data_IF_882761252312
#
_entry.id   IF_882761252312
#
_cell.length_a   1.000
_cell.length_b   1.000
_cell.length_c   1.000
_cell.angle_alpha   90.00
_cell.angle_beta   90.00
_cell.angle_gamma   90.00
#
_symmetry.space_group_name_H-M   'P 1'
#
loop_
_entity.id
_entity.type
_entity.pdbx_description
1 polymer ?
#
# COMPACT_ATOMS: atom_id res chain seq x y z
N UNK A 1 -24.54 1.53 10.27
CA UNK A 1 -24.98 2.44 9.25
C UNK A 1 -24.39 3.64 9.40
N UNK A 2 -23.95 3.88 7.67
CA UNK A 2 -22.86 4.97 7.04
C UNK A 2 -24.33 6.10 6.23
N UNK A 3 -23.84 7.32 7.10
CA UNK A 3 -24.07 8.44 6.00
C UNK A 3 -23.85 9.88 5.89
N UNK A 4 -23.42 9.99 4.58
CA UNK A 4 -22.57 11.69 4.33
C UNK A 4 -22.75 12.71 4.97
N UNK A 5 -22.20 13.47 5.23
CA UNK A 5 -22.51 15.12 4.92
C UNK A 5 -22.01 15.66 3.97
N UNK A 6 -22.23 16.72 3.79
CA UNK A 6 -22.02 18.00 2.66
C UNK A 6 -20.11 18.01 2.18
N UNK A 7 -19.61 17.57 3.49
CA UNK A 7 -17.95 17.91 2.96
C UNK A 7 -17.43 16.37 2.79
N UNK A 8 -18.35 15.82 2.43
CA UNK A 8 -18.08 13.86 2.32
C UNK A 8 -17.42 12.89 2.99
N UNK A 9 -17.68 13.41 3.89
CA UNK A 9 -17.26 12.54 5.54
C UNK A 9 -18.39 11.53 5.50
N UNK A 10 -18.00 10.22 5.36
CA UNK A 10 -19.28 9.30 5.62
C UNK A 10 -18.95 8.64 7.16
N UNK A 11 -20.02 9.15 8.31
CA UNK A 11 -20.10 8.72 9.29
C UNK A 11 -21.01 7.58 9.71
N UNK A 12 -20.24 6.39 10.70
CA UNK A 12 -21.28 5.36 11.31
C UNK A 12 -21.58 6.02 12.32
N UNK A 13 -22.93 5.86 12.25
CA UNK A 13 -24.03 6.19 13.54
C UNK A 13 -24.81 5.08 13.65
N UNK A 14 -25.12 5.13 14.97
CA UNK A 14 -25.97 4.08 15.59
C UNK A 14 -27.49 4.24 15.36
N UNK A 15 -27.97 6.01 15.20
CA UNK A 15 -29.44 6.08 15.07
C UNK A 15 -29.74 6.32 13.64
N UNK A 16 -30.93 5.81 13.10
CA UNK A 16 -31.34 5.65 12.43
C UNK A 16 -31.55 6.58 11.02
N UNK A 17 -31.47 7.66 11.27
CA UNK A 17 -31.71 8.76 10.59
C UNK A 17 -31.08 9.13 8.93
N UNK A 18 -29.75 8.89 8.73
CA UNK A 18 -29.74 8.81 7.31
C UNK A 18 -29.10 7.68 6.48
N UNK A 19 -29.33 7.09 5.78
CA UNK A 19 -29.10 5.60 5.47
C UNK A 19 -28.48 5.62 4.11
N UNK A 20 -27.14 5.36 4.20
CA UNK A 20 -26.52 4.86 2.98
C UNK A 20 -26.35 3.68 3.08
N UNK A 21 -27.54 2.37 2.67
CA UNK A 21 -27.55 1.44 2.92
C UNK A 21 -26.27 0.38 2.31
N UNK A 22 -25.27 0.66 2.11
CA UNK A 22 -23.98 0.22 1.47
C UNK A 22 -22.96 1.65 1.38
N UNK A 23 -21.62 1.19 1.93
CA UNK A 23 -20.57 1.72 1.38
C UNK A 23 -19.89 1.73 0.51
N UNK A 24 -20.04 2.97 -0.53
CA UNK A 24 -19.54 2.25 -2.27
C UNK A 24 -18.32 2.37 -2.33
N UNK A 25 -17.73 1.40 -3.13
CA UNK A 25 -16.20 0.92 -3.48
C UNK A 25 -15.45 2.08 -3.64
N UNK A 26 -14.45 2.03 -2.80
CA UNK A 26 -13.37 3.32 -2.76
C UNK A 26 -12.36 2.93 -1.51
N UNK A 27 -11.81 3.80 -1.55
CA UNK A 27 -10.61 4.34 -0.46
C UNK A 27 -11.31 5.13 0.35
N UNK A 28 -10.70 4.85 1.53
CA UNK A 28 -11.21 5.38 3.14
C UNK A 28 -10.12 5.68 4.01
N UNK A 29 -10.17 6.41 4.58
CA UNK A 29 -9.02 6.99 6.02
C UNK A 29 -10.10 7.14 7.27
N UNK A 30 -9.83 6.69 8.41
CA UNK A 30 -10.52 7.73 9.29
C UNK A 30 -10.25 8.43 9.65
N UNK A 31 -10.92 9.77 10.39
CA UNK A 31 -10.75 10.76 10.90
C UNK A 31 -11.01 10.69 12.53
N UNK A 32 -10.76 10.15 13.00
CA UNK A 32 -10.66 9.33 14.22
C UNK A 32 -11.74 9.88 15.05
N UNK A 33 -11.83 9.93 16.08
CA UNK A 33 -13.13 10.29 16.97
C UNK A 33 -13.23 11.40 17.66
N UNK A 34 -14.34 12.16 16.73
CA UNK A 34 -14.73 13.40 16.99
C UNK A 34 -16.74 13.12 17.67
N UNK A 35 -16.64 13.35 19.20
CA UNK A 35 -18.06 12.89 19.70
C UNK A 35 -18.12 11.50 20.00
N UNK A 36 -17.29 10.59 19.87
CA UNK A 36 -17.72 9.32 19.61
C UNK A 36 -18.07 8.46 18.72
N UNK A 37 -18.22 9.54 17.30
CA UNK A 37 -18.86 9.07 15.91
C UNK A 37 -17.58 8.70 15.34
N UNK A 38 -17.59 7.54 14.82
CA UNK A 38 -16.65 7.32 13.69
C UNK A 38 -17.00 7.77 12.66
N UNK A 39 -16.25 8.16 12.16
CA UNK A 39 -15.76 9.08 10.65
C UNK A 39 -15.41 8.19 10.04
N UNK A 40 -15.52 8.12 8.32
CA UNK A 40 -14.27 7.72 7.10
C UNK A 40 -14.74 8.79 6.26
N UNK A 41 -13.19 9.02 5.62
CA UNK A 41 -13.08 10.11 4.50
C UNK A 41 -13.00 9.73 3.33
N UNK A 42 -13.73 9.67 2.43
CA UNK A 42 -12.92 9.30 1.07
C UNK A 42 -11.58 9.80 0.43
N UNK A 43 -10.73 8.99 0.70
CA UNK A 43 -9.51 9.64 0.12
C UNK A 43 -9.27 8.88 -1.09
N UNK A 44 -8.78 9.99 -2.14
CA UNK A 44 -7.96 9.56 -3.26
C UNK A 44 -6.74 9.31 -3.60
N UNK A 45 -6.16 8.61 -3.40
CA UNK A 45 -4.58 8.57 -3.46
C UNK A 45 -4.58 9.32 -4.31
N UNK A 46 -2.65 9.86 -4.05
CA UNK A 46 -2.18 10.59 -4.63
C UNK A 46 -2.18 10.29 -6.18
N UNK A 47 -2.72 10.37 -7.49
CA UNK A 47 -3.29 10.58 -8.61
C UNK A 47 -2.70 8.75 -8.94
N UNK A 48 -3.44 8.12 -9.81
CA UNK A 48 -2.85 6.94 -10.04
C UNK A 48 -1.57 6.90 -10.76
N UNK A 49 -0.29 6.51 -10.89
CA UNK A 49 0.87 6.42 -11.11
C UNK A 49 1.01 6.77 -12.09
N UNK A 50 1.28 7.49 -12.71
CA UNK A 50 1.77 7.84 -14.44
C UNK A 50 2.65 7.08 -14.62
N UNK A 51 3.11 5.83 -14.12
CA UNK A 51 4.21 5.07 -14.85
C UNK A 51 3.60 3.72 -13.88
N UNK A 52 3.75 2.67 -14.85
CA UNK A 52 2.99 1.39 -14.46
C UNK A 52 4.63 0.23 -14.17
N UNK A 53 4.55 0.42 -13.11
CA UNK A 53 5.95 -0.41 -12.26
C UNK A 53 5.58 -2.16 -12.61
N UNK A 54 5.86 -2.59 -13.43
CA UNK A 54 5.77 -4.11 -13.83
C UNK A 54 6.98 -4.58 -13.83
N UNK A 55 7.03 -5.41 -12.55
CA UNK A 55 7.99 -5.69 -12.05
C UNK A 55 7.86 -7.76 -11.70
N UNK A 56 8.62 -8.64 -11.78
CA UNK A 56 8.82 -10.08 -11.04
C UNK A 56 7.61 -9.74 -9.80
N UNK A 57 8.24 -9.18 -8.59
CA UNK A 57 7.38 -8.87 -7.58
C UNK A 57 5.87 -8.57 -7.88
N UNK A 58 5.65 -7.47 -8.09
CA UNK A 58 4.53 -6.94 -8.54
C UNK A 58 3.51 -8.02 -9.20
N UNK A 59 4.40 -8.79 -10.04
CA UNK A 59 3.34 -9.76 -11.13
C UNK A 59 3.06 -11.14 -9.78
N UNK A 60 4.00 -10.88 -8.64
CA UNK A 60 3.52 -12.12 -7.93
C UNK A 60 2.34 -11.67 -6.92
N UNK A 61 2.72 -10.07 -6.16
CA UNK A 61 1.79 -9.31 -5.39
C UNK A 61 0.11 -9.68 -6.54
N UNK A 62 -0.07 -8.96 -7.66
CA UNK A 62 -1.09 -9.06 -8.05
C UNK A 62 -1.76 -10.74 -8.31
N UNK A 63 -0.93 -11.37 -8.61
CA UNK A 63 -1.57 -13.10 -8.79
C UNK A 63 -2.08 -13.51 -7.31
N UNK A 64 -1.49 -12.76 -5.67
CA UNK A 64 -2.43 -13.07 -4.91
C UNK A 64 -3.47 -12.60 -5.02
N UNK A 65 -2.97 -11.06 -4.86
CA UNK A 65 -4.75 -10.42 -5.14
C UNK A 65 -5.60 -11.22 -5.83
N UNK A 66 -5.46 -11.24 -7.28
CA UNK A 66 -6.31 -11.86 -8.05
C UNK A 66 -7.09 -13.35 -7.68
N UNK A 67 -5.83 -13.90 -7.13
CA UNK A 67 -6.38 -15.13 -6.22
C UNK A 67 -7.01 -14.95 -4.97
N UNK A 68 -7.65 -13.71 -4.33
CA UNK A 68 -8.56 -13.38 -3.57
C UNK A 68 -9.81 -13.78 -3.64
N UNK A 69 -9.92 -12.65 -5.11
CA UNK A 69 -11.22 -12.52 -5.38
C UNK A 69 -11.48 -13.48 -6.52
N UNK A 70 -10.79 -14.91 -6.48
CA UNK A 70 -11.65 -15.90 -7.22
C UNK A 70 -12.19 -16.78 -6.49
N UNK A 71 -13.48 -16.74 -6.85
CA UNK A 71 -14.68 -17.51 -6.02
C UNK A 71 -14.05 -19.07 -6.23
N UNK A 72 -13.63 -19.81 -6.63
CA UNK A 72 -13.53 -20.97 -6.51
C UNK A 72 -12.19 -20.81 -5.59
N UNK A 73 -11.45 -20.49 -5.59
CA UNK A 73 -10.49 -20.46 -4.21
C UNK A 73 -11.53 -20.28 -3.11
N UNK A 74 -12.23 -19.11 -2.93
CA UNK A 74 -12.95 -18.86 -1.94
C UNK A 74 -14.01 -20.10 -1.72
N UNK A 75 -14.69 -20.97 -2.48
CA UNK A 75 -15.38 -21.86 -2.16
C UNK A 75 -14.27 -23.01 -2.15
N UNK A 76 -13.24 -22.99 -2.03
CA UNK A 76 -12.36 -24.59 -1.48
C UNK A 76 -12.09 -24.13 -0.34
N UNK A 77 -11.98 -22.88 0.02
CA UNK A 77 -11.14 -22.58 1.48
C UNK A 77 -12.44 -22.86 2.66
N UNK A 78 -13.58 -22.36 2.35
CA UNK A 78 -14.34 -22.80 3.03
C UNK A 78 -15.65 -24.23 3.31
N UNK A 79 -14.85 -24.68 2.01
CA UNK A 79 -15.14 -26.36 1.98
C UNK A 79 -14.41 -26.97 3.24
N UNK A 80 -12.92 -26.51 3.40
CA UNK A 80 -11.99 -27.11 4.55
C UNK A 80 -12.40 -26.39 6.36
N UNK A 81 -13.62 -25.47 5.85
CA UNK A 81 -13.54 -24.33 7.72
C UNK A 81 -12.44 -23.69 7.13
N UNK A 82 -11.74 -23.07 6.43
CA UNK A 82 -10.68 -22.06 6.35
C UNK A 82 -11.32 -21.12 6.23
N UNK A 83 -11.00 -20.02 6.95
CA UNK A 83 -11.84 -18.44 6.62
C UNK A 83 -10.67 -17.99 5.22
N UNK A 84 -11.78 -16.99 4.29
CA UNK A 84 -11.24 -16.19 2.76
C UNK A 84 -10.01 -14.69 3.47
N UNK A 85 -9.02 -15.17 4.06
CA UNK A 85 -8.24 -14.23 4.13
C UNK A 85 -6.96 -13.86 3.53
N UNK A 86 -5.92 -12.84 3.06
CA UNK A 86 -4.71 -13.13 2.50
C UNK A 86 -3.91 -11.96 3.45
N UNK A 87 -2.99 -12.02 3.33
CA UNK A 87 -1.96 -11.06 3.64
C UNK A 87 -0.64 -11.23 3.11
N UNK A 88 -0.49 -9.88 2.87
CA UNK A 88 0.99 -9.58 2.03
C UNK A 88 1.72 -8.42 2.70
N UNK A 89 2.76 -8.85 2.93
CA UNK A 89 4.19 -8.04 3.57
C UNK A 89 5.30 -7.49 2.29
N UNK A 90 4.79 -6.37 1.84
CA UNK A 90 6.01 -5.91 1.32
C UNK A 90 7.09 -5.04 1.80
N UNK A 91 8.69 -5.18 1.74
CA UNK A 91 9.70 -5.12 2.69
C UNK A 91 10.66 -4.23 1.73
N UNK A 92 11.80 -3.30 2.34
CA UNK A 92 12.91 -3.08 1.83
C UNK A 92 13.58 -2.02 2.02
N UNK A 93 14.56 -1.49 1.50
CA UNK A 93 15.03 0.27 1.69
C UNK A 93 13.97 0.78 1.14
N UNK A 94 14.08 2.15 1.30
CA UNK A 94 13.01 3.46 0.55
C UNK A 94 13.32 3.33 -0.37
N UNK A 95 12.25 4.21 -1.12
CA UNK A 95 12.40 4.46 -2.38
C UNK A 95 12.26 3.11 -3.68
N UNK A 96 12.42 2.12 -3.07
CA UNK A 96 12.12 0.87 -4.10
C UNK A 96 11.20 0.82 -4.83
N UNK A 97 9.85 1.21 -4.83
CA UNK A 97 8.73 1.27 -5.18
C UNK A 97 7.08 0.86 -4.93
N UNK A 98 7.84 -0.06 -2.81
CA UNK A 98 6.59 -0.68 -2.31
C UNK A 98 5.18 0.22 -2.38
N UNK A 99 5.32 1.57 -2.10
CA UNK A 99 4.36 2.17 -1.87
C UNK A 99 3.41 2.51 -3.54
N UNK A 100 4.21 2.24 -4.34
CA UNK A 100 3.53 2.13 -5.97
C UNK A 100 3.19 1.31 -6.20
N UNK A 101 3.97 0.09 -5.73
CA UNK A 101 2.99 -1.10 -6.02
C UNK A 101 1.37 -1.16 -5.82
N UNK A 102 1.01 -1.14 -4.32
CA UNK A 102 0.38 -1.00 -3.20
C UNK A 102 -1.18 0.14 -4.39
N UNK A 103 -0.56 1.23 -4.48
CA UNK A 103 -1.35 2.36 -5.20
C UNK A 103 -2.08 1.77 -6.89
N UNK A 104 -1.22 0.29 -7.42
CA UNK A 104 -1.54 0.41 -8.39
C UNK A 104 -2.48 -0.99 -8.72
N UNK A 105 -2.39 -1.13 -7.62
CA UNK A 105 -3.75 -2.57 -7.18
C UNK A 105 -5.30 -1.68 -6.75
N UNK A 106 -5.14 -0.47 -6.42
CA UNK A 106 -6.27 0.44 -6.04
C UNK A 106 -7.57 0.40 -7.21
N UNK A 107 -7.07 0.72 -8.64
CA UNK A 107 -8.08 0.42 -9.52
C UNK A 107 -8.67 -0.79 -9.21
N UNK A 108 -7.84 -2.10 -9.57
CA UNK A 108 -8.49 -3.17 -9.69
C UNK A 108 -9.28 -3.90 -8.36
N UNK A 109 -9.09 -3.31 -7.29
CA UNK A 109 -9.70 -3.45 -6.18
C UNK A 109 -11.02 -2.60 -6.29
N UNK A 110 -10.92 -1.68 -6.96
CA UNK A 110 -12.41 -0.99 -6.78
C UNK A 110 -13.38 -1.48 -7.82
N UNK A 111 -13.17 -1.91 -8.79
CA UNK A 111 -13.48 -2.42 -9.88
C UNK A 111 -14.02 -3.92 -9.53
N UNK A 112 -13.43 -4.57 -8.37
CA UNK A 112 -14.31 -5.50 -7.75
C UNK A 112 -14.70 -5.23 -6.26
N UNK A 113 -15.69 -4.01 -6.51
CA UNK A 113 -16.46 -3.71 -5.19
C UNK A 113 -16.00 -3.39 -4.29
N UNK A 114 -14.29 -3.64 -3.68
CA UNK A 114 -13.82 -3.48 -2.47
C UNK A 114 -13.98 -2.14 -2.00
N UNK A 115 -14.01 -1.89 -0.64
CA UNK A 115 -13.81 -1.54 0.51
C UNK A 115 -12.42 -1.40 1.05
N UNK A 116 -11.68 -0.36 0.48
CA UNK A 116 -10.12 0.06 0.77
C UNK A 116 -9.96 0.87 2.03
N UNK A 117 -9.29 0.18 3.30
CA UNK A 117 -9.26 1.22 4.55
C UNK A 117 -7.88 1.44 4.13
N UNK A 118 -7.19 2.31 4.40
CA UNK A 118 -5.55 3.51 4.26
C UNK A 118 -5.53 3.38 5.54
N UNK A 119 -4.23 3.42 6.50
CA UNK A 119 -3.81 3.86 7.20
C UNK A 119 -4.38 3.78 8.93
N UNK A 120 -5.89 3.07 8.73
CA UNK A 120 -6.73 3.35 9.54
C UNK A 120 -6.03 2.41 10.75
N UNK A 121 -6.55 3.10 12.41
CA UNK A 121 -6.27 2.55 13.49
C UNK A 121 -6.90 1.14 14.05
N UNK A 122 -6.34 -0.07 14.41
CA UNK A 122 -6.82 -1.19 14.51
C UNK A 122 -7.59 -1.43 15.57
N UNK A 123 -7.88 -0.49 16.54
CA UNK A 123 -8.92 -0.70 17.32
C UNK A 123 -9.85 -0.25 16.61
N UNK A 124 -10.18 0.78 15.67
CA UNK A 124 -11.20 0.99 15.13
C UNK A 124 -12.09 -0.20 13.95
N UNK A 125 -10.60 -0.09 13.35
CA UNK A 125 -10.43 -1.34 12.23
C UNK A 125 -11.83 -2.36 12.82
N UNK A 126 -11.01 -3.12 13.69
CA UNK A 126 -11.77 -4.34 14.82
C UNK A 126 -13.55 -4.01 15.35
N UNK A 127 -13.13 -2.81 16.32
CA UNK A 127 -14.39 -2.44 16.57
C UNK A 127 -15.72 -2.30 16.50
N UNK A 128 -15.53 -1.36 14.93
CA UNK A 128 -16.63 -0.57 14.63
C UNK A 128 -16.83 -0.31 13.22
N UNK A 129 -15.62 0.08 12.08
CA UNK A 129 -15.23 -0.19 10.90
C UNK A 129 -15.53 -1.62 10.17
N UNK A 130 -14.90 -2.86 10.28
CA UNK A 130 -15.26 -3.42 9.70
C UNK A 130 -17.07 -4.45 10.18
N UNK A 131 -17.07 -4.31 11.87
CA UNK A 131 -18.49 -4.77 11.93
C UNK A 131 -19.05 -4.19 11.23
N UNK A 132 -19.26 -2.32 10.83
CA UNK A 132 -20.37 -2.00 10.86
C UNK A 132 -20.61 -2.40 9.04
N UNK A 133 -19.52 -2.32 8.48
CA UNK A 133 -19.20 -2.86 6.47
C UNK A 133 -20.03 -4.32 6.84
N UNK A 134 -19.91 -5.49 7.96
CA UNK A 134 -20.16 -6.50 7.36
C UNK A 134 -21.89 -6.56 7.78
N UNK A 135 -22.25 -5.86 8.46
CA UNK A 135 -23.49 -5.82 9.33
C UNK A 135 -24.19 -5.09 8.16
N UNK A 136 -23.95 -4.27 7.00
CA UNK A 136 -24.81 -3.68 6.03
C UNK A 136 -24.36 -5.31 4.57
N UNK A 137 -22.84 -5.67 4.78
CA UNK A 137 -22.79 -6.20 3.41
C UNK A 137 -21.99 -7.25 3.94
N UNK A 138 -21.69 -8.56 4.51
CA UNK A 138 -21.33 -9.78 4.95
C UNK A 138 -20.30 -10.09 4.10
N UNK A 139 -20.45 -10.12 2.79
CA UNK A 139 -19.44 -10.77 2.00
C UNK A 139 -18.65 -9.96 1.39
N UNK A 140 -19.18 -8.55 1.69
CA UNK A 140 -18.07 -7.54 0.76
C UNK A 140 -16.48 -7.48 1.11
N UNK A 141 -15.78 -7.68 0.34
CA UNK A 141 -14.88 -7.59 0.46
C UNK A 141 -13.83 -6.66 0.87
N UNK A 142 -13.14 -6.41 2.30
CA UNK A 142 -12.75 -5.37 2.80
C UNK A 142 -10.54 -5.60 2.48
N UNK A 143 -10.19 -4.47 2.15
CA UNK A 143 -8.93 -4.76 2.14
C UNK A 143 -8.11 -3.35 2.34
N UNK A 144 -7.34 -3.90 3.67
CA UNK A 144 -6.11 -3.07 4.52
C UNK A 144 -5.09 -2.59 4.25
N UNK A 145 -4.79 -1.51 3.97
CA UNK A 145 -3.73 -0.90 3.22
C UNK A 145 -3.17 -0.43 4.61
N UNK A 146 -1.39 -0.90 4.88
CA UNK A 146 -0.63 0.02 5.99
C UNK A 146 0.70 0.31 5.20
N UNK A 147 0.91 1.47 5.11
CA UNK A 147 2.33 2.04 3.95
C UNK A 147 3.06 2.45 5.42
N UNK A 148 3.45 2.51 6.35
CA UNK A 148 4.58 2.03 7.28
C UNK A 148 3.93 0.96 8.64
N UNK A 149 3.74 -0.39 8.05
CA UNK A 149 3.25 -1.72 8.46
C UNK A 149 3.88 -1.29 9.91
N UNK A 150 5.65 -1.76 9.75
CA UNK A 150 6.22 -1.95 11.66
C UNK A 150 6.00 -0.69 12.36
N UNK A 151 5.58 0.59 12.07
CA UNK A 151 5.02 1.66 13.04
C UNK A 151 3.65 1.37 13.39
N UNK A 152 2.54 1.00 12.67
CA UNK A 152 1.46 0.30 13.02
C UNK A 152 1.35 -0.72 13.74
N UNK A 153 2.40 -1.83 13.61
CA UNK A 153 2.29 -3.10 14.76
C UNK A 153 2.96 -2.91 15.67
N UNK A 154 4.01 -1.51 15.90
CA UNK A 154 4.60 -0.76 16.98
C UNK A 154 3.52 -0.87 18.14
N UNK A 155 2.16 0.18 17.27
CA UNK A 155 1.32 1.14 18.15
C UNK A 155 0.30 0.13 18.60
N UNK A 156 -0.18 -0.63 18.23
CA UNK A 156 -1.12 -1.38 17.87
C UNK A 156 -1.30 -3.13 17.68
N UNK A 157 -0.30 -3.54 18.23
CA UNK A 157 0.31 -4.86 17.83
C UNK A 157 -0.57 -5.85 18.71
N UNK A 158 -1.13 -5.76 19.63
CA UNK A 158 -2.01 -6.69 20.25
C UNK A 158 -3.22 -7.07 18.93
N UNK A 159 -3.95 -5.83 19.17
CA UNK A 159 -5.00 -5.55 18.22
C UNK A 159 -5.08 -6.19 16.42
N UNK A 160 -4.02 -5.91 16.20
CA UNK A 160 -3.66 -6.42 15.14
C UNK A 160 -3.45 -7.66 15.25
N UNK A 161 -2.84 -8.36 15.98
CA UNK A 161 -2.61 -10.03 16.20
C UNK A 161 -4.19 -10.64 15.97
N UNK A 162 -5.16 -9.52 17.02
CA UNK A 162 -6.64 -10.41 17.23
C UNK A 162 -7.23 -10.02 15.90
N UNK A 163 -6.99 -9.11 15.17
CA UNK A 163 -7.55 -8.57 13.86
C UNK A 163 -7.05 -10.27 13.18
N UNK A 164 -5.94 -10.32 12.60
CA UNK A 164 -5.65 -11.27 12.06
C UNK A 164 -5.80 -12.88 12.37
N UNK A 165 -5.88 -12.52 14.06
CA UNK A 165 -5.82 -14.20 14.46
C UNK A 165 -7.26 -14.34 15.23
N UNK A 166 -8.01 -13.58 16.14
CA UNK A 166 -8.72 -13.74 16.94
C UNK A 166 -10.07 -14.35 16.36
N UNK A 167 -11.08 -14.86 17.52
CA UNK A 167 -11.91 -15.95 17.34
C UNK A 167 -13.22 -15.34 16.32
N UNK A 168 -12.92 -14.12 16.45
CA UNK A 168 -14.39 -13.08 15.55
C UNK A 168 -13.29 -12.24 14.24
N UNK A 169 -11.87 -13.22 14.08
CA UNK A 169 -11.65 -12.57 12.86
C UNK A 169 -12.01 -12.52 11.69
N UNK A 170 -12.65 -11.22 10.61
CA UNK A 170 -13.20 -11.21 9.33
C UNK A 170 -13.10 -12.18 8.40
N UNK A 171 -13.93 -12.93 7.62
CA UNK A 171 -14.11 -13.03 6.52
C UNK A 171 -13.66 -12.22 5.24
N UNK A 172 -13.53 -12.52 4.16
CA UNK A 172 -13.36 -11.63 3.20
C UNK A 172 -11.77 -10.54 3.31
N UNK A 173 -11.34 -10.90 4.02
CA UNK A 173 -10.19 -9.52 4.18
C UNK A 173 -9.04 -9.66 3.68
N UNK A 174 -8.51 -8.77 2.95
CA UNK A 174 -7.08 -9.18 2.28
C UNK A 174 -6.26 -7.82 3.23
N UNK A 175 -5.21 -7.79 3.25
CA UNK A 175 -3.86 -6.99 3.98
C UNK A 175 -2.70 -7.01 3.27
N UNK A 176 -2.52 -5.62 2.73
CA UNK A 176 -1.16 -5.67 2.32
C UNK A 176 -0.79 -4.07 3.11
N UNK A 177 0.81 -4.69 3.51
CA UNK A 177 1.80 -3.74 4.49
C UNK A 177 2.55 -3.72 3.70
N UNK A 178 3.26 -2.00 3.86
CA UNK A 178 4.80 -1.85 3.25
C UNK A 178 5.45 -1.70 4.68
N UNK A 179 6.74 -1.76 4.69
CA UNK A 179 7.80 -1.34 6.16
C UNK A 179 9.50 -1.31 5.30
N UNK A 180 9.95 -0.43 5.61
CA UNK A 180 11.28 0.07 5.52
C UNK A 180 12.26 -1.02 6.63
N UNK A 181 11.48 -1.41 7.79
CA UNK A 181 12.44 -2.19 8.27
C UNK A 181 11.39 -3.88 8.61
N UNK A 182 11.79 -4.83 8.50
CA UNK A 182 11.06 -5.86 8.56
C UNK A 182 11.53 -6.53 9.92
N UNK A 183 12.70 -6.52 10.33
CA UNK A 183 13.01 -6.98 11.65
C UNK A 183 11.92 -6.16 12.97
N UNK A 184 11.88 -5.11 12.60
CA UNK A 184 10.11 -3.98 13.42
C UNK A 184 9.25 -5.00 13.63
N UNK A 185 9.27 -5.66 12.80
CA UNK A 185 7.57 -6.70 12.57
C UNK A 185 7.54 -7.74 13.62
N UNK A 186 6.63 -7.97 14.61
CA UNK A 186 7.01 -9.45 15.55
C UNK A 186 7.12 -10.46 15.01
N UNK A 187 8.28 -11.47 15.55
CA UNK A 187 8.33 -12.99 15.14
C UNK A 187 6.91 -13.62 14.69
N UNK A 188 5.80 -13.29 15.86
CA UNK A 188 4.50 -13.83 15.41
C UNK A 188 3.82 -13.13 14.48
N UNK A 189 3.92 -12.65 13.94
CA UNK A 189 3.63 -12.28 12.72
C UNK A 189 4.06 -12.57 11.56
N UNK A 190 5.33 -12.57 11.50
CA UNK A 190 6.41 -12.95 10.16
C UNK A 190 6.35 -14.65 10.05
N UNK A 191 6.21 -15.32 11.22
CA UNK A 191 5.95 -16.68 11.33
C UNK A 191 5.08 -17.74 11.32
N UNK A 192 3.93 -17.23 10.60
CA UNK A 192 2.68 -17.47 10.55
C UNK A 192 1.81 -17.33 9.32
N UNK A 193 2.34 -18.47 8.42
CA UNK A 193 1.60 -18.21 6.84
C UNK A 193 0.35 -17.91 6.75
N UNK A 194 -0.57 -18.63 7.63
CA UNK A 194 -1.74 -18.58 8.12
C UNK A 194 -2.35 -16.88 7.92
N UNK A 195 -1.66 -15.87 8.39
CA UNK A 195 -1.48 -14.11 8.35
C UNK A 195 -1.21 -13.51 7.31
N UNK A 196 -0.02 -14.12 7.04
CA UNK A 196 0.87 -13.33 5.60
C UNK A 196 1.68 -14.54 5.27
N UNK A 197 0.30 -14.99 3.74
CA UNK A 197 0.86 -15.57 2.38
C UNK A 197 1.74 -15.41 1.98
N UNK A 198 1.93 -14.08 1.42
CA UNK A 198 3.18 -13.82 0.81
C UNK A 198 4.40 -12.73 1.67
N UNK A 199 5.36 -12.72 1.79
CA UNK A 199 6.12 -11.78 1.82
C UNK A 199 7.08 -11.74 1.16
N UNK A 200 7.40 -10.04 0.60
CA UNK A 200 8.66 -10.44 -0.84
C UNK A 200 9.13 -9.01 -0.27
N UNK A 201 10.69 -9.37 -0.63
CA UNK A 201 11.84 -8.42 -0.32
C UNK A 201 11.83 -7.58 -1.60
N UNK A 202 11.60 -6.28 -1.77
CA UNK A 202 12.08 -5.56 -2.70
C UNK A 202 12.66 -4.47 -2.59
N UNK A 203 14.42 -4.95 -2.86
CA UNK A 203 15.52 -4.69 -2.66
C UNK A 203 16.09 -3.07 -3.83
N UNK A 204 15.77 -3.47 -4.72
CA UNK A 204 15.77 -2.77 -5.87
C UNK A 204 15.06 -2.60 -7.43
N UNK A 205 15.02 -1.83 -7.81
CA UNK A 205 14.19 -1.60 -9.37
C UNK A 205 15.04 -2.33 -10.65
N UNK A 206 14.25 -2.92 -11.13
CA UNK A 206 15.24 -3.87 -12.18
C UNK A 206 15.48 -2.74 -13.08
N UNK A 207 16.24 -3.45 -14.17
CA UNK A 207 17.42 -2.68 -14.89
C UNK A 207 16.19 -2.11 -15.80
N UNK A 208 16.32 -1.16 -16.46
CA UNK A 208 15.16 -0.54 -17.55
C UNK A 208 14.18 0.84 -16.29
N UNK A 209 14.30 0.37 -15.73
CA UNK A 209 12.48 0.83 -15.08
C UNK A 209 13.04 2.37 -15.02
N UNK A 210 14.45 3.18 -14.53
CA UNK A 210 14.67 4.20 -14.47
C UNK A 210 14.26 4.88 -15.88
N UNK A 211 14.71 4.28 -16.83
CA UNK A 211 14.21 4.80 -18.18
C UNK A 211 13.26 4.95 -18.70
N UNK A 212 12.36 3.66 -18.34
CA UNK A 212 10.86 3.53 -18.43
C UNK A 212 10.22 4.74 -17.83
N UNK A 213 10.20 5.49 -16.82
CA UNK A 213 9.72 6.18 -15.98
C UNK A 213 10.44 7.20 -16.08
N UNK A 214 11.11 7.59 -16.40
CA UNK A 214 11.85 9.08 -17.22
C UNK A 214 10.97 9.59 -18.50
N UNK A 215 10.88 8.47 -19.47
CA UNK A 215 9.97 8.71 -20.68
C UNK A 215 8.35 8.80 -20.42
N UNK A 216 8.16 8.29 -19.63
CA UNK A 216 6.80 8.06 -19.30
C UNK A 216 6.10 8.89 -18.37
N UNK A 217 6.60 9.77 -17.05
CA UNK A 217 6.39 10.47 -16.05
C UNK A 217 6.67 12.12 -16.80
N UNK A 218 8.05 12.41 -17.39
CA UNK A 218 8.53 13.45 -17.66
C UNK A 218 9.18 13.64 -19.22
N UNK A 219 7.82 13.58 -20.33
CA UNK A 219 8.03 13.33 -21.68
C UNK A 219 8.29 14.66 -21.97
N UNK A 220 8.52 15.73 -21.59
CA UNK A 220 8.79 17.49 -21.91
C UNK A 220 10.43 17.53 -21.71
N UNK A 221 11.26 16.43 -21.09
CA UNK A 221 12.44 16.83 -20.70
C UNK A 221 12.66 16.32 -22.17
N UNK A 222 14.18 16.51 -22.54
CA UNK A 222 14.73 16.22 -23.17
C UNK A 222 15.47 14.80 -23.57
N UNK A 223 15.95 13.86 -24.79
CA UNK A 223 16.23 12.73 -24.40
C UNK A 223 17.30 12.76 -23.40
N UNK A 224 18.40 14.02 -23.74
CA UNK A 224 19.67 14.19 -22.85
C UNK A 224 19.37 14.41 -21.86
N UNK A 225 18.14 14.88 -21.04
CA UNK A 225 18.08 15.41 -19.81
C UNK A 225 18.04 14.03 -19.45
N UNK A 226 17.09 13.51 -19.61
CA UNK A 226 16.34 12.16 -19.07
C UNK A 226 17.73 11.17 -19.23
N UNK A 227 18.46 10.82 -19.96
CA UNK A 227 19.75 10.47 -20.12
C UNK A 227 20.35 10.24 -18.84
N UNK A 228 21.12 11.84 -18.48
CA UNK A 228 21.74 12.48 -17.67
C UNK A 228 21.00 11.77 -16.07
N UNK A 229 20.17 11.90 -16.40
CA UNK A 229 19.22 11.60 -14.92
C UNK A 229 18.76 10.13 -14.39
N UNK A 230 19.12 9.26 -15.77
CA UNK A 230 18.80 7.93 -15.30
C UNK A 230 20.13 7.19 -15.06
N UNK A 231 21.14 8.08 -15.67
CA UNK A 231 23.03 7.50 -15.32
C UNK A 231 22.94 8.42 -13.77
N UNK A 232 22.86 9.04 -13.77
CA UNK A 232 23.26 10.19 -12.61
C UNK A 232 22.57 9.37 -11.26
N UNK A 233 21.34 8.16 -11.25
CA UNK A 233 20.57 8.01 -10.44
C UNK A 233 20.37 5.95 -10.70
N UNK A 234 21.35 5.56 -11.61
CA UNK A 234 21.48 4.38 -11.81
C UNK A 234 21.68 3.91 -10.26
N UNK A 235 21.23 2.20 -10.05
CA UNK A 235 21.26 1.86 -8.43
C UNK A 235 20.63 2.80 -7.60
N UNK A 236 20.44 4.12 -7.59
CA UNK A 236 19.84 4.12 -6.72
C UNK A 236 18.48 4.17 -6.49
N UNK A 237 17.68 4.43 -5.37
CA UNK A 237 16.06 4.76 -5.04
C UNK A 237 15.50 5.44 -6.52
N UNK A 238 14.18 5.35 -6.54
CA UNK A 238 13.51 6.05 -7.99
C UNK A 238 13.22 7.29 -7.20
N UNK A 239 12.94 8.08 -6.40
CA UNK A 239 13.14 9.26 -5.54
C UNK A 239 14.15 9.92 -6.05
N UNK A 240 15.33 9.57 -6.11
CA UNK A 240 16.78 10.11 -6.54
C UNK A 240 16.86 10.42 -8.25
N UNK A 241 16.24 9.85 -9.20
CA UNK A 241 15.59 9.93 -10.26
C UNK A 241 14.44 11.21 -10.58
N UNK A 242 13.57 10.96 -9.69
CA UNK A 242 12.25 12.04 -9.93
C UNK A 242 12.81 12.95 -9.07
N UNK A 243 13.90 13.44 -8.55
CA UNK A 243 14.79 14.68 -7.89
C UNK A 243 15.07 15.25 -8.71
N UNK A 244 15.89 14.19 -9.87
CA UNK A 244 16.75 15.12 -10.90
C UNK A 244 15.89 15.95 -11.60
N UNK A 245 14.91 14.93 -12.10
CA UNK A 245 14.23 15.21 -13.57
C UNK A 245 13.18 16.29 -12.73
N UNK A 246 12.70 16.51 -11.92
CA UNK A 246 12.18 17.56 -11.11
C UNK A 246 13.25 19.01 -10.92
N UNK A 247 14.46 18.93 -11.11
CA UNK A 247 15.65 19.28 -10.97
C UNK A 247 15.85 20.64 -12.77
N UNK A 248 15.74 19.66 -13.51
CA UNK A 248 15.81 19.92 -14.81
C UNK A 248 14.13 20.75 -15.35
N UNK A 249 13.20 20.41 -15.13
CA UNK A 249 11.95 20.68 -14.93
C UNK A 249 12.06 22.34 -14.10
N UNK A 250 13.02 22.68 -13.36
CA UNK A 250 12.91 23.99 -12.72
C UNK A 250 14.20 24.44 -13.31
N UNK A 251 14.64 24.57 -14.54
CA UNK A 251 15.79 24.78 -15.23
C UNK A 251 17.25 24.89 -14.71
N UNK A 252 17.39 24.18 -13.93
CA UNK A 252 18.79 23.75 -13.69
C UNK A 252 19.63 22.98 -14.55
N UNK A 253 20.44 23.48 -14.85
CA UNK A 253 21.48 23.01 -15.93
C UNK A 253 22.50 21.34 -15.44
N UNK A 254 23.20 20.72 -15.85
CA UNK A 254 24.07 19.41 -15.88
C UNK A 254 24.67 19.67 -15.00
N UNK A 255 25.58 20.66 -14.59
CA UNK A 255 26.43 21.42 -13.70
C UNK A 255 26.12 21.36 -12.02
N UNK A 256 25.16 22.17 -12.16
CA UNK A 256 24.08 22.38 -10.76
C UNK A 256 23.75 21.68 -10.70
N UNK A 257 22.83 20.54 -11.53
CA UNK A 257 22.26 19.56 -10.78
C UNK A 257 23.37 18.14 -10.31
N UNK A 258 24.54 18.01 -10.95
CA UNK A 258 25.59 16.88 -10.43
C UNK A 258 26.12 17.86 -8.75
N UNK A 259 26.48 19.07 -8.52
CA UNK A 259 27.01 19.67 -7.66
C UNK A 259 25.67 19.57 -6.75
N UNK A 260 24.73 19.53 -6.79
CA UNK A 260 23.42 19.37 -5.84
C UNK A 260 23.28 18.00 -5.41
N UNK A 261 23.77 17.29 -6.81
CA UNK A 261 22.99 15.66 -6.27
C UNK A 261 24.17 15.21 -5.13
N UNK A 262 25.30 15.50 -5.60
CA UNK A 262 26.41 15.09 -4.27
C UNK A 262 26.34 15.22 -3.16
N UNK A 263 25.61 16.99 -2.89
CA UNK A 263 25.41 16.59 -1.48
C UNK A 263 24.16 15.62 -0.62
N UNK A 264 23.40 15.09 -1.62
CA UNK A 264 22.24 14.36 -0.94
C UNK A 264 21.79 12.80 -1.20
N UNK A 265 23.06 12.87 -2.14
CA UNK A 265 23.50 10.86 -2.45
C UNK A 265 23.79 10.47 -1.00
N UNK A 266 22.88 9.22 -1.09
CA UNK A 266 23.77 8.43 0.11
C UNK A 266 25.24 8.13 -0.40
N UNK A 267 26.74 8.33 0.27
CA UNK A 267 28.22 8.28 0.59
C UNK A 267 27.56 6.51 -0.01
N UNK A 268 28.21 6.13 -1.41
CA UNK A 268 28.66 4.77 -1.65
C UNK A 268 28.82 3.74 -0.22
N UNK A 269 28.35 3.07 -0.32
CA UNK A 269 28.56 1.73 0.63
C UNK A 269 29.74 0.96 -0.29
N UNK A 270 30.85 1.48 0.04
CA UNK A 270 32.56 0.84 0.13
C UNK A 270 32.38 -0.17 0.89
N UNK A 271 30.80 -1.75 0.69
CA UNK A 271 31.09 -2.45 1.65
C UNK A 271 30.47 -3.50 0.76
N UNK A 272 31.69 -4.23 -0.22
CA UNK A 272 31.21 -5.62 -0.51
C UNK A 272 32.07 -6.44 -1.52
N UNK A 273 33.32 -6.33 -1.38
CA UNK A 273 34.28 -6.98 -1.68
C UNK A 273 35.63 -7.22 -0.64
N UNK A 274 35.14 -7.99 0.01
CA UNK A 274 36.38 -8.96 0.90
C UNK A 274 35.65 -9.68 1.67
N UNK A 275 35.43 -11.05 1.62
CA UNK A 275 35.58 -12.32 2.64
C UNK A 275 35.47 -13.54 1.57
N UNK A 276 35.61 -14.43 1.13
CA UNK A 276 36.53 -15.84 1.05
C UNK A 276 35.56 -16.35 1.27
#
# INVERSE_FOLDING_TARGET
MFYCTGEGILWISPDDRLIVSRLPAGTYTDVGQEYRRLALRPCTPSATPAFFLDTPEMRMVRREVEAFFDPAATARLQAVGLRHRRGIILHGPPGTGKRTMMRQLIPFLVERDAVILVDCDADYLEHALIPAIRASDPDRPIVLLFDAFDRDVSLSRAKLLQLLDGLTSPDHLLMIGCTNDFNAIPVQLRNRPSRFGLILRIDRLPDGVHERLAEQKYPTLSPADRQFAVRLTRNLPINFLERVCEMFLAGCDPDEISDRFRAIAPAESTDGHERR
#
